data_IF_476024991552
#
_entry.id   IF_476024991552
#
_cell.length_a   1.000
_cell.length_b   1.000
_cell.length_c   1.000
_cell.angle_alpha   90.00
_cell.angle_beta   90.00
_cell.angle_gamma   90.00
#
_symmetry.space_group_name_H-M   'P 1'
#
loop_
_entity.id
_entity.type
_entity.pdbx_description
1 polymer ?
#
# COMPACT_ATOMS: atom_id res chain seq x y z
N UNK A 1 98.13 -11.41 10.48
CA UNK A 1 97.46 -12.53 10.78
C UNK A 1 96.46 -11.59 11.88
N UNK A 2 94.97 -12.25 11.28
CA UNK A 2 94.27 -12.35 10.14
C UNK A 2 93.23 -11.70 9.82
N UNK A 3 92.47 -12.06 8.19
CA UNK A 3 91.45 -11.82 7.57
C UNK A 3 90.37 -12.20 8.23
N UNK A 4 89.01 -11.56 8.61
CA UNK A 4 87.91 -12.23 8.08
C UNK A 4 87.20 -11.88 6.95
N UNK A 5 86.45 -12.16 6.00
CA UNK A 5 85.70 -12.11 4.67
C UNK A 5 84.28 -12.81 4.46
N UNK A 6 83.33 -12.12 3.94
CA UNK A 6 82.64 -13.16 3.37
C UNK A 6 81.46 -14.28 4.25
N UNK A 7 80.01 -13.78 3.93
CA UNK A 7 79.12 -14.39 3.45
C UNK A 7 77.66 -13.72 2.77
N UNK A 8 77.56 -13.41 1.74
CA UNK A 8 76.09 -13.12 1.01
C UNK A 8 75.19 -14.19 1.31
N UNK A 9 74.08 -13.83 1.46
CA UNK A 9 73.23 -14.95 1.31
C UNK A 9 71.60 -13.95 0.92
N UNK A 10 71.34 -14.37 -0.24
CA UNK A 10 70.17 -14.14 -1.18
C UNK A 10 68.85 -14.72 -0.65
N UNK A 11 68.13 -13.44 -0.44
CA UNK A 11 66.15 -14.07 -0.14
C UNK A 11 65.38 -14.08 -1.39
N UNK A 12 64.89 -14.47 -2.00
CA UNK A 12 64.11 -14.50 -2.98
C UNK A 12 62.56 -13.54 -3.08
N UNK A 13 62.52 -12.74 -3.75
CA UNK A 13 60.81 -12.22 -3.96
C UNK A 13 59.68 -13.36 -3.70
N UNK A 14 58.64 -13.16 -3.30
CA UNK A 14 57.44 -14.24 -3.00
C UNK A 14 56.92 -12.54 -3.77
N UNK A 15 56.04 -12.85 -4.92
CA UNK A 15 54.57 -12.32 -4.91
C UNK A 15 53.43 -12.95 -4.17
N UNK A 16 53.01 -12.01 -3.55
CA UNK A 16 51.59 -12.63 -2.75
C UNK A 16 50.18 -11.65 -3.84
N UNK A 17 49.69 -12.92 -4.21
CA UNK A 17 49.18 -12.88 -5.16
C UNK A 17 47.41 -12.54 -4.81
N UNK A 18 46.85 -11.56 -4.88
CA UNK A 18 45.88 -10.87 -4.31
C UNK A 18 44.35 -11.37 -4.83
N UNK A 19 44.29 -12.44 -4.06
CA UNK A 19 42.64 -12.95 -4.00
C UNK A 19 41.81 -11.69 -3.88
N UNK A 20 40.95 -12.20 -5.04
CA UNK A 20 39.78 -11.50 -5.31
C UNK A 20 38.87 -12.28 -4.75
N UNK A 21 38.38 -11.36 -2.92
CA UNK A 21 37.13 -11.51 -2.90
C UNK A 21 36.29 -11.48 -3.75
N UNK A 22 35.66 -12.75 -4.44
CA UNK A 22 34.09 -13.00 -4.95
C UNK A 22 33.37 -12.48 -4.07
N UNK A 23 32.31 -11.78 -3.90
CA UNK A 23 31.02 -11.62 -3.10
C UNK A 23 29.94 -12.40 -3.49
N UNK A 24 29.60 -13.11 -2.25
CA UNK A 24 28.47 -14.21 -2.76
C UNK A 24 27.55 -13.71 -3.29
N UNK A 25 27.12 -14.14 -4.80
CA UNK A 25 25.87 -13.94 -5.66
C UNK A 25 24.81 -14.41 -4.61
N UNK A 26 24.01 -13.66 -3.97
CA UNK A 26 22.81 -14.30 -3.81
C UNK A 26 22.10 -14.63 -4.63
N UNK A 27 22.08 -15.70 -5.24
CA UNK A 27 21.02 -16.21 -6.31
C UNK A 27 20.53 -16.29 -5.81
N UNK A 28 19.00 -15.39 -6.65
CA UNK A 28 17.43 -15.61 -6.43
C UNK A 28 17.26 -16.36 -7.02
N UNK A 29 16.37 -17.38 -6.09
CA UNK A 29 15.67 -18.85 -6.74
C UNK A 29 14.93 -17.92 -5.69
N UNK A 30 14.04 -16.78 -5.69
CA UNK A 30 12.79 -16.40 -5.38
C UNK A 30 11.41 -17.79 -6.31
N UNK A 31 11.18 -18.76 -5.95
CA UNK A 31 10.56 -19.33 -6.32
C UNK A 31 8.91 -18.73 -6.98
N UNK A 32 8.89 -18.60 -7.86
CA UNK A 32 8.31 -17.96 -9.23
C UNK A 32 6.78 -17.70 -7.85
N UNK A 33 7.03 -16.44 -8.37
CA UNK A 33 5.36 -15.76 -7.31
C UNK A 33 4.35 -16.63 -8.65
N UNK A 34 3.71 -17.61 -7.78
CA UNK A 34 2.42 -18.58 -8.46
C UNK A 34 1.38 -17.49 -8.31
N UNK A 35 1.02 -16.73 -9.01
CA UNK A 35 -0.58 -15.98 -9.28
C UNK A 35 -1.28 -16.94 -9.88
N UNK A 36 -2.64 -17.08 -9.68
CA UNK A 36 -3.64 -17.69 -9.75
C UNK A 36 -4.95 -16.94 -10.44
N UNK A 37 -5.15 -16.98 -11.37
CA UNK A 37 -6.68 -16.53 -12.16
C UNK A 37 -7.76 -17.35 -11.49
N UNK A 38 -8.03 -16.10 -11.01
CA UNK A 38 -9.74 -16.86 -10.20
C UNK A 38 -10.91 -15.74 -10.95
N UNK A 39 -11.53 -16.52 -11.79
CA UNK A 39 -12.19 -16.19 -12.77
C UNK A 39 -14.26 -15.75 -12.25
N UNK A 40 -14.25 -16.91 -11.28
CA UNK A 40 -15.57 -16.61 -10.55
C UNK A 40 -15.85 -15.61 -9.75
N UNK A 41 -14.66 -14.73 -9.16
CA UNK A 41 -15.15 -13.45 -8.70
C UNK A 41 -15.59 -12.32 -9.57
N UNK A 42 -15.70 -12.41 -10.69
CA UNK A 42 -16.64 -11.56 -11.68
C UNK A 42 -17.68 -11.63 -11.19
N UNK A 43 -18.05 -12.46 -11.17
CA UNK A 43 -19.64 -12.82 -10.77
C UNK A 43 -19.91 -12.04 -9.67
N UNK A 44 -19.31 -12.01 -8.24
CA UNK A 44 -19.27 -11.23 -7.30
C UNK A 44 -19.35 -9.47 -7.69
N UNK A 45 -18.73 -8.85 -8.89
CA UNK A 45 -18.50 -7.56 -8.84
C UNK A 45 -20.17 -7.15 -9.77
N UNK A 46 -20.54 -8.19 -10.85
CA UNK A 46 -21.36 -8.50 -11.66
C UNK A 46 -22.73 -8.37 -10.67
N UNK A 47 -22.61 -9.06 -9.67
CA UNK A 47 -24.13 -9.21 -8.93
C UNK A 47 -24.21 -7.51 -7.95
N UNK A 48 -23.22 -7.08 -7.52
CA UNK A 48 -23.39 -5.96 -6.88
C UNK A 48 -23.51 -4.93 -7.51
N UNK A 49 -23.31 -4.92 -8.69
CA UNK A 49 -23.80 -3.74 -9.73
C UNK A 49 -25.01 -3.43 -10.05
N UNK A 50 -25.71 -4.80 -10.07
CA UNK A 50 -27.13 -4.84 -10.48
C UNK A 50 -28.04 -4.69 -9.61
N UNK A 51 -27.63 -4.80 -8.00
CA UNK A 51 -28.40 -4.88 -6.96
C UNK A 51 -27.99 -3.27 -6.61
N UNK A 52 -27.34 -2.35 -6.94
CA UNK A 52 -27.09 -1.16 -6.67
C UNK A 52 -27.90 -0.28 -7.57
N UNK A 53 -27.53 -0.81 -9.05
CA UNK A 53 -28.52 -0.54 -10.09
C UNK A 53 -29.98 -0.41 -9.61
N UNK A 54 -30.56 -1.14 -9.35
CA UNK A 54 -31.74 -1.59 -9.23
C UNK A 54 -32.78 -0.70 -7.36
N UNK A 55 -31.25 -1.00 -6.76
CA UNK A 55 -31.46 -0.09 -5.64
C UNK A 55 -31.72 1.47 -6.18
N UNK A 56 -31.02 1.85 -6.87
CA UNK A 56 -31.48 3.33 -7.85
C UNK A 56 -32.49 3.43 -8.56
N UNK A 57 -32.89 2.33 -9.12
CA UNK A 57 -34.01 2.57 -9.89
C UNK A 57 -35.71 2.56 -8.93
N UNK A 58 -35.63 1.75 -8.10
CA UNK A 58 -36.70 2.19 -7.23
C UNK A 58 -36.36 3.43 -5.99
N UNK A 59 -35.47 4.78 -6.29
CA UNK A 59 -35.62 5.89 -6.02
C UNK A 59 -35.89 6.93 -6.67
N UNK A 60 -35.70 6.66 -7.87
CA UNK A 60 -36.40 7.74 -9.07
C UNK A 60 -36.46 7.00 -9.89
N UNK A 61 -37.88 7.91 -11.32
CA UNK A 61 -38.33 7.65 -12.69
C UNK A 61 -36.89 7.15 -13.45
N UNK A 62 -36.68 6.74 -14.49
CA UNK A 62 -35.56 5.39 -15.03
C UNK A 62 -35.10 6.85 -16.04
N UNK A 63 -33.99 6.81 -15.67
CA UNK A 63 -32.62 7.34 -16.90
C UNK A 63 -31.78 6.45 -17.58
N UNK A 64 -32.34 6.14 -18.46
CA UNK A 64 -31.18 5.52 -19.67
C UNK A 64 -29.95 5.69 -19.32
N UNK A 65 -29.29 5.07 -18.25
CA UNK A 65 -27.83 4.63 -18.69
C UNK A 65 -27.48 3.93 -18.89
N UNK A 66 -26.04 3.68 -20.25
CA UNK A 66 -25.28 2.41 -20.75
C UNK A 66 -24.55 1.94 -19.34
N UNK A 67 -25.16 0.55 -19.58
CA UNK A 67 -24.05 -0.34 -18.35
C UNK A 67 -23.00 -0.78 -19.34
N UNK A 68 -22.44 0.20 -18.64
CA UNK A 68 -20.75 -0.02 -18.28
C UNK A 68 -20.56 -0.91 -17.46
N UNK A 69 -20.23 -2.40 -17.08
CA UNK A 69 -20.59 -3.26 -16.46
C UNK A 69 -18.82 -2.96 -15.63
N UNK A 70 -18.93 -2.32 -14.74
CA UNK A 70 -18.08 -1.77 -13.19
C UNK A 70 -16.67 -2.74 -13.77
N UNK A 71 -15.64 -2.41 -14.09
CA UNK A 71 -14.47 -3.50 -14.05
C UNK A 71 -13.43 -3.09 -12.67
N UNK A 72 -13.08 -4.56 -11.89
CA UNK A 72 -12.18 -4.14 -10.71
C UNK A 72 -11.68 -5.64 -10.34
N UNK A 73 -10.58 -5.65 -9.69
CA UNK A 73 -9.80 -6.65 -9.14
C UNK A 73 -9.65 -6.16 -8.21
N UNK A 74 -9.78 -7.99 -7.70
CA UNK A 74 -9.74 -7.94 -5.93
C UNK A 74 -7.99 -9.23 -6.21
N UNK A 75 -7.03 -8.75 -5.46
CA UNK A 75 -5.94 -9.22 -5.21
C UNK A 75 -5.56 -10.13 -3.87
N UNK A 76 -5.93 -11.19 -3.98
CA UNK A 76 -5.29 -12.13 -2.46
C UNK A 76 -3.96 -12.42 -1.94
N UNK A 77 -2.97 -12.73 -1.48
CA UNK A 77 -2.04 -13.30 -1.03
C UNK A 77 -2.37 -14.29 0.16
N UNK A 78 -1.99 -15.33 0.28
CA UNK A 78 -1.67 -16.18 1.20
C UNK A 78 -0.54 -16.51 1.92
N UNK A 79 0.08 -15.72 3.25
CA UNK A 79 1.06 -15.51 3.37
C UNK A 79 1.99 -16.97 3.71
N UNK A 80 1.32 -17.67 4.13
CA UNK A 80 1.68 -19.01 4.94
C UNK A 80 1.84 -20.03 3.59
N UNK A 81 1.52 -19.81 2.45
CA UNK A 81 1.38 -20.65 1.00
C UNK A 81 2.40 -20.14 0.03
N UNK A 82 2.82 -18.69 0.56
CA UNK A 82 3.43 -17.89 -0.12
C UNK A 82 2.70 -18.08 -1.81
N UNK A 83 1.48 -17.73 -1.75
CA UNK A 83 0.37 -17.89 -3.22
C UNK A 83 -0.28 -16.61 -3.12
N UNK A 84 -0.34 -16.25 -4.88
CA UNK A 84 -1.35 -15.01 -4.90
C UNK A 84 -2.62 -15.56 -5.49
N UNK A 85 -3.79 -14.63 -5.63
CA UNK A 85 -5.09 -15.03 -6.43
C UNK A 85 -5.60 -14.24 -6.85
N UNK A 86 -6.14 -13.75 -7.90
CA UNK A 86 -6.72 -12.38 -8.49
C UNK A 86 -7.79 -12.98 -9.93
N UNK A 87 -8.97 -12.26 -9.63
CA UNK A 87 -9.54 -12.08 -11.11
C UNK A 87 -9.05 -11.95 -12.23
N UNK A 88 -8.03 -10.79 -12.45
CA UNK A 88 -7.78 -10.32 -13.27
C UNK A 88 -6.25 -9.51 -13.24
N UNK A 89 -4.95 -10.97 -13.86
CA UNK A 89 -3.96 -10.49 -13.75
C UNK A 89 -3.23 -9.34 -14.69
N UNK A 90 -4.21 -8.95 -15.17
CA UNK A 90 -3.71 -7.71 -16.25
C UNK A 90 -4.10 -6.18 -15.56
N UNK A 91 -5.37 -6.51 -14.61
CA UNK A 91 -5.39 -4.90 -13.94
C UNK A 91 -5.14 -4.96 -12.73
N UNK A 92 -4.65 -6.35 -12.12
CA UNK A 92 -3.68 -6.40 -10.76
C UNK A 92 -2.39 -5.74 -10.84
N UNK A 93 -1.82 -5.80 -12.07
CA UNK A 93 -0.91 -4.98 -12.53
C UNK A 93 -0.79 -4.08 -12.96
N UNK A 94 -1.83 -3.10 -13.36
CA UNK A 94 -2.21 -1.89 -13.71
C UNK A 94 -2.07 -0.51 -12.70
N UNK A 95 -1.21 0.22 -12.73
CA UNK A 95 -1.13 1.40 -11.31
C UNK A 95 -2.01 2.17 -12.02
N UNK A 96 -2.31 2.60 -10.69
CA UNK A 96 -3.55 4.21 -10.39
C UNK A 96 -3.32 4.91 -9.61
N UNK A 97 -3.72 5.80 -9.25
CA UNK A 97 -3.51 6.96 -8.21
C UNK A 97 -4.09 6.08 -6.79
N UNK A 98 -2.75 5.90 -5.88
CA UNK A 98 -3.08 5.09 -4.63
C UNK A 98 -4.57 6.39 -3.92
N UNK A 99 -4.84 8.17 -4.26
CA UNK A 99 -5.47 8.51 -3.29
C UNK A 99 -5.42 8.37 -1.79
N UNK A 100 -6.24 7.85 -1.06
CA UNK A 100 -5.78 8.10 0.08
C UNK A 100 -4.96 6.83 1.05
N UNK A 101 -4.96 5.72 0.08
CA UNK A 101 -4.27 4.85 0.19
C UNK A 101 -2.87 5.46 0.72
N UNK A 102 -2.58 5.90 -0.35
CA UNK A 102 -1.26 7.31 -0.05
C UNK A 102 -1.19 7.22 1.65
N UNK A 103 -2.03 7.56 2.51
CA UNK A 103 -1.88 7.60 3.70
C UNK A 103 -1.13 6.85 4.64
N UNK A 104 -0.80 5.58 4.14
CA UNK A 104 0.25 4.69 4.91
C UNK A 104 1.61 5.13 4.54
N UNK A 105 2.17 5.26 3.62
CA UNK A 105 3.62 5.23 3.50
C UNK A 105 3.78 7.38 3.95
N UNK A 106 2.90 8.14 3.92
CA UNK A 106 2.82 9.52 4.60
C UNK A 106 2.69 9.21 5.76
N UNK A 107 1.98 8.56 6.67
CA UNK A 107 2.66 8.36 8.00
C UNK A 107 3.54 7.81 8.13
N UNK A 108 4.12 6.71 7.93
CA UNK A 108 5.40 6.43 7.96
C UNK A 108 6.70 7.01 7.66
N UNK A 109 6.56 8.08 7.01
CA UNK A 109 7.17 9.26 6.62
C UNK A 109 6.96 9.82 7.51
N UNK A 110 6.07 10.75 8.11
CA UNK A 110 6.20 11.71 9.15
C UNK A 110 6.19 11.29 10.72
N UNK A 111 6.15 10.09 10.63
CA UNK A 111 6.67 9.06 12.14
C UNK A 111 8.62 9.63 12.04
N UNK A 112 8.93 8.81 10.98
CA UNK A 112 10.45 8.48 10.49
C UNK A 112 11.01 9.56 10.74
N UNK A 113 10.41 10.63 10.14
CA UNK A 113 11.20 12.06 10.14
C UNK A 113 10.96 12.96 11.44
N UNK A 114 9.92 12.70 12.15
CA UNK A 114 9.68 13.04 13.15
C UNK A 114 8.93 14.70 13.20
N UNK A 115 7.97 14.38 11.81
CA UNK A 115 6.70 15.61 11.70
C UNK A 115 5.52 15.08 12.58
N UNK A 116 5.64 13.69 12.91
CA UNK A 116 5.03 13.50 13.73
C UNK A 116 5.28 12.94 15.19
N UNK A 117 5.53 13.41 16.27
CA UNK A 117 6.11 12.87 17.29
C UNK A 117 5.51 11.33 17.80
N UNK A 118 4.17 10.93 17.78
CA UNK A 118 3.52 9.78 18.22
C UNK A 118 2.14 10.03 17.54
N UNK A 119 1.33 9.29 17.64
CA UNK A 119 -0.53 8.32 17.19
C UNK A 119 -1.49 9.19 18.08
N UNK A 120 -0.48 10.09 19.19
CA UNK A 120 -1.31 11.07 20.17
C UNK A 120 -1.23 12.91 19.79
N UNK A 121 -0.05 12.88 19.27
CA UNK A 121 -0.27 14.63 18.73
C UNK A 121 -1.45 14.86 18.04
N UNK A 122 -1.99 15.74 18.69
CA UNK A 122 -3.27 16.44 18.34
C UNK A 122 -2.60 17.43 16.68
N UNK A 123 -3.45 17.50 15.59
CA UNK A 123 -3.47 18.27 14.68
C UNK A 123 -4.48 19.08 14.60
N UNK A 124 -4.79 20.77 14.90
CA UNK A 124 -5.62 21.23 14.86
C UNK A 124 -6.50 21.78 13.55
N UNK A 125 -7.65 21.77 13.68
CA UNK A 125 -8.71 22.42 12.63
C UNK A 125 -7.88 23.84 12.56
N UNK A 126 -7.80 23.98 11.00
CA UNK A 126 -7.84 25.20 10.81
C UNK A 126 -8.76 25.97 10.74
N UNK A 127 -10.19 25.76 11.02
CA UNK A 127 -11.37 26.47 11.09
C UNK A 127 -11.87 26.66 9.64
N UNK A 128 -11.35 26.05 8.76
CA UNK A 128 -12.18 26.06 7.30
C UNK A 128 -13.30 25.01 7.30
N UNK A 129 -14.65 25.50 7.40
CA UNK A 129 -15.43 24.12 7.10
C UNK A 129 -15.42 23.74 5.71
N UNK A 130 -15.31 21.90 5.27
CA UNK A 130 -15.30 21.85 4.38
C UNK A 130 -16.80 20.62 4.36
N UNK A 131 -16.77 20.06 2.89
CA UNK A 131 -17.67 19.26 2.75
C UNK A 131 -18.14 18.05 3.33
N UNK A 132 -16.80 17.39 3.93
CA UNK A 132 -16.80 16.12 4.80
C UNK A 132 -17.27 16.38 6.23
N UNK A 133 -17.57 16.38 7.00
CA UNK A 133 -18.19 17.04 8.64
C UNK A 133 -16.90 16.16 9.48
N UNK A 134 -16.64 14.99 9.04
CA UNK A 134 -15.77 14.78 10.49
C UNK A 134 -14.36 14.78 9.97
N UNK A 135 -13.80 16.14 8.76
CA UNK A 135 -13.00 16.57 8.79
C UNK A 135 -12.72 18.09 9.44
N UNK A 136 -13.62 18.56 9.90
CA UNK A 136 -14.37 19.51 10.49
C UNK A 136 -14.33 19.74 12.07
N UNK A 137 -12.68 18.53 12.48
CA UNK A 137 -12.41 18.87 14.21
C UNK A 137 -11.00 19.00 14.12
N UNK A 138 -11.04 18.54 15.00
CA UNK A 138 -9.26 18.27 15.74
C UNK A 138 -9.13 16.90 15.53
N UNK A 139 -8.44 16.05 14.93
CA UNK A 139 -7.54 14.80 14.61
C UNK A 139 -6.10 14.52 15.03
N UNK A 140 -6.15 13.49 15.36
CA UNK A 140 -4.51 12.46 15.56
C UNK A 140 -4.14 11.89 14.32
N UNK A 141 -3.57 10.78 14.47
CA UNK A 141 -2.72 10.42 13.36
C UNK A 141 -4.19 8.66 13.04
N UNK A 142 -4.51 8.15 14.31
CA UNK A 142 -5.51 7.34 13.93
C UNK A 142 -6.80 7.61 13.72
N UNK A 143 -7.28 8.67 14.03
CA UNK A 143 -8.78 9.41 13.18
C UNK A 143 -8.49 10.02 11.92
N UNK A 144 -7.27 10.72 11.83
CA UNK A 144 -6.70 11.34 10.77
C UNK A 144 -6.71 10.02 9.66
N UNK A 145 -6.12 8.63 9.66
CA UNK A 145 -6.49 7.63 9.17
C UNK A 145 -7.82 6.76 8.75
N UNK A 146 -8.39 7.45 10.07
CA UNK A 146 -9.44 6.57 9.89
C UNK A 146 -10.85 7.40 9.35
N UNK A 147 -10.67 8.84 9.55
CA UNK A 147 -11.85 9.63 8.23
C UNK A 147 -11.22 10.31 7.08
N UNK A 148 -10.08 9.72 6.82
CA UNK A 148 -9.32 9.95 5.27
C UNK A 148 -8.66 11.67 5.28
N UNK A 149 -8.84 12.09 6.52
CA UNK A 149 -8.73 13.30 6.70
C UNK A 149 -7.66 14.18 5.43
N UNK A 150 -7.64 14.18 4.43
CA UNK A 150 -6.80 15.00 3.58
C UNK A 150 -6.17 16.37 4.08
N UNK A 151 -6.63 17.22 4.39
CA UNK A 151 -6.27 17.87 5.32
C UNK A 151 -4.56 18.26 6.05
N UNK A 152 -4.72 17.32 7.00
CA UNK A 152 -3.77 16.92 7.94
C UNK A 152 -2.77 16.09 6.78
N UNK A 153 -2.73 15.25 6.03
CA UNK A 153 -2.02 15.00 5.25
C UNK A 153 -1.17 15.41 4.60
N UNK A 154 -1.95 16.50 4.15
CA UNK A 154 -0.94 17.42 3.16
C UNK A 154 -0.22 18.50 4.11
N UNK A 155 -0.78 18.43 4.79
CA UNK A 155 0.16 19.35 6.02
C UNK A 155 1.73 18.41 6.61
N UNK A 156 1.18 17.20 6.73
CA UNK A 156 2.15 16.29 6.45
C UNK A 156 3.13 16.22 5.43
N UNK A 157 2.95 16.40 4.17
CA UNK A 157 3.65 16.57 3.32
C UNK A 157 4.95 17.89 3.19
N UNK A 158 4.19 19.18 3.20
CA UNK A 158 4.61 20.18 3.05
C UNK A 158 5.51 19.93 4.17
N UNK A 159 5.02 19.35 5.57
CA UNK A 159 6.43 19.59 6.56
C UNK A 159 7.50 19.10 5.90
N UNK A 160 7.27 17.61 5.00
CA UNK A 160 8.55 16.96 4.48
C UNK A 160 8.76 17.33 3.87
N UNK A 161 8.33 17.81 3.00
CA UNK A 161 9.52 18.83 1.73
C UNK A 161 9.74 17.66 0.92
N UNK A 162 9.54 18.10 -0.12
CA UNK A 162 9.58 17.09 -1.97
C UNK A 162 11.19 16.62 -1.50
N UNK A 163 12.65 17.14 -1.17
CA UNK A 163 13.73 16.18 -1.18
C UNK A 163 13.29 14.84 -0.40
N UNK A 164 13.10 15.23 0.62
CA UNK A 164 12.79 14.09 1.85
C UNK A 164 11.87 13.02 1.40
N UNK A 165 10.51 13.48 0.57
CA UNK A 165 9.60 12.38 -0.02
C UNK A 165 9.97 11.77 -0.81
N UNK A 166 10.31 12.33 -1.99
CA UNK A 166 10.81 11.23 -2.98
C UNK A 166 11.84 10.29 -2.68
N UNK A 167 13.22 11.03 -2.02
CA UNK A 167 13.67 9.64 -1.14
C UNK A 167 12.95 8.91 -0.55
N UNK A 168 12.22 8.94 0.61
CA UNK A 168 11.38 8.10 1.18
C UNK A 168 10.64 7.25 0.43
N UNK A 169 9.83 7.51 -0.60
CA UNK A 169 9.14 7.09 -1.63
C UNK A 169 9.82 5.68 -2.72
N UNK A 170 10.77 6.43 -2.99
CA UNK A 170 12.08 5.48 -3.38
C UNK A 170 12.51 4.76 -2.63
N UNK A 171 13.26 4.45 -1.28
CA UNK A 171 13.41 4.08 -0.45
C UNK A 171 12.26 2.85 0.15
N UNK A 172 11.38 3.67 -0.43
CA UNK A 172 9.96 2.01 -0.25
C UNK A 172 9.32 1.19 -0.86
N UNK A 173 10.15 1.49 -2.41
CA UNK A 173 9.73 1.04 -3.59
C UNK A 173 8.20 0.85 -3.59
N UNK A 174 7.85 1.81 -3.79
CA UNK A 174 6.42 2.59 -3.69
C UNK A 174 5.70 2.85 -5.26
N UNK A 175 5.26 2.19 -5.64
CA UNK A 175 4.63 1.96 -7.24
C UNK A 175 5.93 2.84 -8.28
N UNK A 176 5.11 3.19 -9.35
CA UNK A 176 6.31 4.26 -10.23
C UNK A 176 7.44 5.45 -9.35
N UNK A 177 7.23 5.22 -8.23
CA UNK A 177 8.03 6.78 -7.26
C UNK A 177 7.71 7.83 -7.80
N UNK A 178 6.94 8.30 -8.50
CA UNK A 178 6.82 9.78 -9.38
C UNK A 178 5.87 10.29 -8.82
N UNK A 179 6.91 11.27 -7.80
CA UNK A 179 6.18 12.48 -7.18
C UNK A 179 5.71 13.68 -7.85
N UNK A 180 5.60 13.86 -9.65
CA UNK A 180 5.17 14.65 -9.90
C UNK A 180 4.42 15.39 -9.85
N UNK A 181 3.78 16.85 -9.92
CA UNK A 181 2.34 17.59 -9.60
C UNK A 181 3.36 18.10 -8.09
N UNK A 182 1.64 18.62 -7.25
CA UNK A 182 2.31 19.28 -6.36
C UNK A 182 2.55 18.53 -5.47
N UNK A 183 3.23 18.74 -3.98
CA UNK A 183 4.22 18.12 -3.09
C UNK A 183 2.97 17.47 -2.53
N UNK A 184 2.19 18.73 -2.27
CA UNK A 184 0.82 18.56 -1.38
C UNK A 184 -0.56 17.73 -2.02
N UNK A 185 -0.61 17.36 -2.76
CA UNK A 185 -1.57 16.81 -4.08
C UNK A 185 -0.96 15.47 -4.91
N UNK A 186 0.15 14.96 -5.16
CA UNK A 186 0.43 14.25 -6.14
C UNK A 186 0.10 12.96 -5.94
N UNK A 187 -0.30 12.42 -4.98
CA UNK A 187 -1.26 10.97 -4.63
C UNK A 187 -2.94 11.11 -4.48
N UNK A 188 -3.07 12.21 -4.99
CA UNK A 188 -4.44 12.66 -5.44
C UNK A 188 -4.81 12.88 -6.79
N UNK A 189 -3.76 14.02 -7.55
CA UNK A 189 -4.17 14.48 -8.60
C UNK A 189 -2.30 14.21 -9.86
N UNK A 190 -1.38 13.92 -9.40
CA UNK A 190 -0.38 13.89 -9.80
C UNK A 190 0.30 12.81 -9.90
N UNK A 191 1.69 12.43 -10.58
CA UNK A 191 2.37 11.55 -11.36
C UNK A 191 2.22 10.02 -10.68
N UNK A 192 2.29 9.98 -9.73
CA UNK A 192 2.39 8.75 -8.78
C UNK A 192 1.09 7.69 -9.09
N UNK A 193 1.40 6.27 -9.28
CA UNK A 193 1.03 5.38 -9.81
C UNK A 193 1.48 4.26 -9.20
N UNK A 194 0.39 3.53 -8.41
CA UNK A 194 0.62 2.09 -7.89
C UNK A 194 -0.27 0.90 -7.80
N UNK A 195 -0.08 -0.23 -8.82
CA UNK A 195 -0.57 -1.38 -9.01
C UNK A 195 -1.14 -1.98 -7.48
N UNK A 196 -2.22 -3.15 -7.87
CA UNK A 196 -3.10 -4.00 -6.70
C UNK A 196 -2.05 -5.07 -6.12
N UNK A 197 -0.76 -5.78 -6.73
CA UNK A 197 -0.18 -6.50 -6.68
C UNK A 197 0.97 -5.54 -5.96
N UNK A 198 1.91 -4.51 -6.38
CA UNK A 198 3.03 -3.76 -5.90
C UNK A 198 2.32 -3.31 -4.01
N UNK A 199 1.15 -2.65 -4.40
CA UNK A 199 0.31 -2.63 -2.67
C UNK A 199 0.39 -4.07 -1.98
N UNK A 200 0.21 -5.19 -2.55
CA UNK A 200 0.28 -6.17 -1.80
C UNK A 200 1.79 -5.84 -1.43
N UNK A 201 2.80 -6.11 -2.16
CA UNK A 201 4.44 -5.94 -1.64
C UNK A 201 4.86 -4.84 -0.81
N UNK A 202 3.97 -3.85 -1.10
CA UNK A 202 4.44 -2.48 0.01
C UNK A 202 3.82 -3.00 1.57
N UNK A 203 2.08 -3.88 1.43
CA UNK A 203 1.74 -4.30 2.44
C UNK A 203 2.81 -5.46 3.50
N UNK A 204 2.94 -6.17 2.56
CA UNK A 204 4.04 -7.15 3.47
C UNK A 204 5.41 -6.72 4.04
N UNK A 205 6.08 -5.75 3.47
CA UNK A 205 6.93 -5.44 3.92
C UNK A 205 6.72 -4.63 5.44
N UNK A 206 5.92 -4.24 5.42
CA UNK A 206 5.15 -3.13 6.34
C UNK A 206 4.39 -4.18 7.02
N UNK A 207 3.88 -4.90 6.75
CA UNK A 207 3.41 -6.13 7.80
C UNK A 207 4.89 -6.77 8.78
N UNK A 208 5.81 -7.58 7.88
CA UNK A 208 6.76 -7.97 8.90
C UNK A 208 8.02 -7.19 9.18
N UNK A 209 7.78 -5.60 9.45
CA UNK A 209 8.57 -4.38 9.92
C UNK A 209 10.26 -4.32 8.75
N UNK A 210 9.86 -4.86 7.04
CA UNK A 210 10.90 -4.50 6.49
C UNK A 210 10.83 -3.59 5.57
N UNK A 211 10.24 -2.47 5.89
CA UNK A 211 9.97 -1.18 4.75
C UNK A 211 11.02 -0.12 5.58
N UNK A 212 11.86 0.68 5.03
CA UNK A 212 13.17 1.43 5.26
C UNK A 212 12.76 2.71 6.30
N UNK A 213 12.05 2.29 7.21
CA UNK A 213 11.80 2.78 8.39
C UNK A 213 11.78 2.17 9.75
N UNK A 214 12.08 2.98 11.02
CA UNK A 214 11.91 2.21 12.44
C UNK A 214 10.57 1.15 12.47
N UNK A 215 11.54 0.45 13.31
CA UNK A 215 9.94 -0.75 13.97
C UNK A 215 8.60 0.00 14.62
N UNK A 216 9.37 1.08 15.05
CA UNK A 216 8.26 1.95 15.93
C UNK A 216 7.37 2.66 14.89
N UNK A 217 7.68 3.24 13.63
CA UNK A 217 7.26 3.83 12.75
C UNK A 217 6.38 3.08 12.14
N UNK A 218 7.01 1.58 11.96
CA UNK A 218 6.03 0.84 10.67
C UNK A 218 4.83 0.53 12.05
N UNK A 219 4.75 -0.34 13.64
CA UNK A 219 3.83 -0.74 14.40
C UNK A 219 2.87 0.44 14.25
N UNK A 220 3.38 1.96 15.00
CA UNK A 220 2.29 3.02 15.02
C UNK A 220 1.36 2.76 13.62
N UNK A 221 2.09 2.81 12.57
CA UNK A 221 0.93 2.96 11.26
C UNK A 221 0.15 1.51 11.29
N UNK A 222 0.38 0.08 11.54
CA UNK A 222 -0.15 -0.98 11.49
C UNK A 222 -1.34 -0.70 12.68
N UNK A 223 -1.21 -0.51 13.84
CA UNK A 223 -2.29 0.23 14.72
C UNK A 223 -3.27 1.44 14.26
N UNK A 224 -2.87 2.62 13.49
CA UNK A 224 -3.50 3.38 12.42
C UNK A 224 -4.45 2.81 11.82
N UNK A 225 -4.49 1.87 10.69
CA UNK A 225 -4.77 1.00 10.16
C UNK A 225 -6.17 0.33 10.51
N UNK A 226 -5.98 -0.73 12.07
CA UNK A 226 -6.70 -0.92 12.71
C UNK A 226 -8.08 -0.45 12.15
N UNK A 227 -9.30 -1.57 11.41
CA UNK A 227 -10.19 -1.28 10.54
C UNK A 227 -11.58 -1.92 11.32
N UNK A 228 -10.88 -3.23 11.55
CA UNK A 228 -12.55 -4.37 12.34
C UNK A 228 -11.42 -5.51 12.85
N UNK A 229 -12.10 -5.39 14.23
CA UNK A 229 -11.65 -7.05 14.82
C UNK A 229 -13.05 -7.53 15.71
N UNK A 230 -12.49 -9.04 15.88
CA UNK A 230 -13.19 -10.08 16.07
C UNK A 230 -12.67 -11.03 16.88
N UNK A 231 -13.25 -12.20 17.01
CA UNK A 231 -13.28 -13.12 17.79
C UNK A 231 -12.16 -13.69 16.65
N UNK A 232 -12.72 -14.01 15.64
CA UNK A 232 -12.41 -14.66 14.19
C UNK A 232 -11.57 -14.35 13.12
N UNK A 233 -11.52 -12.13 13.28
CA UNK A 233 -10.36 -12.00 12.32
C UNK A 233 -9.57 -10.74 12.58
N UNK A 234 -8.95 -10.26 12.41
CA UNK A 234 -7.99 -8.82 12.71
C UNK A 234 -8.10 -8.36 11.20
N UNK A 235 -8.96 -6.90 11.28
CA UNK A 235 -8.61 -6.40 9.36
C UNK A 235 -8.02 -4.84 9.71
N UNK A 236 -6.79 -5.01 9.00
CA UNK A 236 -6.03 -3.38 8.70
C UNK A 236 -5.86 -3.15 7.42
N UNK A 237 -6.36 -2.09 7.27
CA UNK A 237 -6.46 -1.73 5.93
C UNK A 237 -6.92 -0.41 6.06
N UNK A 238 -7.03 0.34 4.71
CA UNK A 238 -7.17 1.61 4.19
C UNK A 238 -7.77 1.85 3.21
N UNK A 239 -8.78 2.77 3.42
CA UNK A 239 -9.45 3.04 1.82
C UNK A 239 -9.13 4.05 0.60
N UNK A 240 -9.42 4.14 -0.34
CA UNK A 240 -9.21 5.43 -1.43
C UNK A 240 -10.21 5.24 -2.13
N UNK A 241 -10.30 6.57 -2.96
CA UNK A 241 -11.22 7.08 -3.66
C UNK A 241 -10.38 8.19 -4.43
N UNK A 242 -9.73 8.05 -5.74
CA UNK A 242 -9.33 8.71 -6.59
C UNK A 242 -10.75 9.45 -7.29
N UNK A 243 -10.98 10.54 -7.47
CA UNK A 243 -11.48 11.13 -8.67
C UNK A 243 -11.10 12.33 -9.11
N UNK A 244 -9.76 12.76 -9.06
CA UNK A 244 -9.00 13.89 -10.14
C UNK A 244 -8.81 13.39 -10.95
N UNK A 245 -8.68 11.71 -11.21
CA UNK A 245 -8.10 11.40 -12.44
C UNK A 245 -9.11 10.13 -13.42
N UNK A 246 -9.44 10.20 -14.47
CA UNK A 246 -10.43 9.21 -15.21
C UNK A 246 -9.49 7.88 -15.09
N UNK A 247 -10.11 6.47 -14.98
CA UNK A 247 -11.41 6.41 -14.29
C UNK A 247 -11.34 6.60 -12.93
N UNK A 248 -12.39 7.15 -12.46
CA UNK A 248 -12.82 7.11 -11.11
C UNK A 248 -12.63 6.24 -10.39
N UNK A 249 -11.16 6.12 -9.27
CA UNK A 249 -11.21 4.38 -9.12
C UNK A 249 -11.38 4.64 -7.75
N UNK A 250 -11.83 3.63 -7.07
CA UNK A 250 -12.17 3.29 -5.58
C UNK A 250 -10.95 1.96 -5.00
N UNK A 251 -10.79 2.44 -4.14
CA UNK A 251 -9.39 1.35 -3.68
C UNK A 251 -9.96 0.30 -1.95
N UNK A 252 -9.30 -0.29 -1.79
CA UNK A 252 -9.01 -1.11 -0.17
C UNK A 252 -8.83 -1.99 -0.14
N UNK A 253 -7.46 -1.74 0.24
CA UNK A 253 -5.96 -2.34 0.90
C UNK A 253 -5.78 -2.57 2.11
N UNK A 254 -5.30 -3.69 2.34
CA UNK A 254 -4.77 -4.27 3.43
C UNK A 254 -4.61 -5.70 3.60
N UNK A 255 -4.48 -6.03 5.10
CA UNK A 255 -4.78 -7.81 5.53
C UNK A 255 -5.57 -8.12 6.75
N UNK A 256 -6.12 -9.16 6.61
CA UNK A 256 -6.60 -10.09 7.41
C UNK A 256 -5.21 -10.97 8.41
N UNK A 257 -5.57 -10.66 9.62
CA UNK A 257 -4.82 -11.68 10.38
C UNK A 257 -5.74 -12.22 11.04
N UNK A 258 -5.76 -13.62 11.16
CA UNK A 258 -5.87 -15.02 11.80
C UNK A 258 -5.19 -15.64 12.57
N UNK A 259 -5.63 -16.32 13.26
CA UNK A 259 -4.36 -17.41 14.29
C UNK A 259 -3.48 -17.84 14.06
N UNK A 260 -3.23 -18.28 12.73
CA UNK A 260 -2.26 -18.76 12.23
C UNK A 260 -1.94 -18.98 10.66
N UNK A 261 -2.60 -17.60 10.39
CA UNK A 261 -2.36 -17.25 8.82
C UNK A 261 -2.38 -15.79 8.74
N UNK A 262 -1.92 -15.05 8.05
CA UNK A 262 -2.46 -13.45 7.66
C UNK A 262 -2.70 -13.96 6.03
N UNK A 263 -3.90 -13.17 5.33
CA UNK A 263 -4.04 -12.81 3.82
C UNK A 263 -4.13 -11.61 3.82
N UNK A 264 -2.97 -11.01 2.73
CA UNK A 264 -3.00 -9.53 2.01
C UNK A 264 -4.21 -9.69 1.44
N UNK A 265 -4.43 -7.82 1.47
CA UNK A 265 -5.61 -7.75 -0.03
C UNK A 265 -5.32 -6.70 -0.64
N UNK A 266 -5.50 -6.10 -1.86
CA UNK A 266 -5.55 -5.34 -2.50
C UNK A 266 -7.14 -5.38 -3.59
N UNK A 267 -8.02 -4.45 -3.19
CA UNK A 267 -8.98 -4.45 -4.36
C UNK A 267 -9.14 -3.06 -4.76
N UNK A 268 -9.26 -2.96 -6.04
CA UNK A 268 -9.91 -1.46 -6.81
C UNK A 268 -10.87 -1.78 -7.64
N UNK A 269 -11.81 -0.46 -8.43
CA UNK A 269 -12.64 -0.79 -8.65
C UNK A 269 -13.47 0.57 -9.58
N UNK A 270 -13.82 0.57 -10.99
CA UNK A 270 -14.49 2.02 -11.11
C UNK A 270 -15.39 1.96 -10.27
N UNK A 271 -15.47 3.39 -9.93
CA UNK A 271 -16.73 4.38 -8.96
C UNK A 271 -17.23 5.51 -9.54
N UNK A 272 -17.91 5.49 -10.47
CA UNK A 272 -18.36 6.71 -11.12
C UNK A 272 -18.98 7.32 -10.70
N UNK A 273 -19.77 7.15 -9.64
CA UNK A 273 -20.22 8.17 -8.18
C UNK A 273 -20.04 7.27 -7.07
N UNK A 274 -20.08 8.63 -5.88
CA UNK A 274 -19.79 8.16 -4.66
C UNK A 274 -20.73 6.90 -3.94
N UNK A 275 -21.71 6.79 -5.00
CA UNK A 275 -23.02 5.66 -3.90
C UNK A 275 -22.24 4.26 -3.96
N UNK A 276 -21.51 4.02 -4.77
CA UNK A 276 -20.63 3.14 -4.89
C UNK A 276 -19.24 2.50 -4.12
N UNK A 277 -18.97 3.63 -3.18
CA UNK A 277 -18.04 4.08 -1.87
C UNK A 277 -18.14 2.74 -1.16
N UNK A 278 -19.59 2.03 -0.81
CA UNK A 278 -19.67 0.73 0.55
C UNK A 278 -19.02 -0.77 -0.70
N UNK A 279 -19.22 -0.57 -1.56
CA UNK A 279 -18.91 -1.78 -2.54
C UNK A 279 -17.64 -2.09 -2.49
N UNK A 280 -16.40 -1.64 -2.28
CA UNK A 280 -15.21 -1.87 -1.65
C UNK A 280 -14.51 -2.41 -0.50
N UNK A 281 -15.37 -2.75 0.45
CA UNK A 281 -15.34 -3.27 1.41
C UNK A 281 -16.37 -4.79 1.27
N UNK A 282 -17.57 -4.38 0.80
CA UNK A 282 -18.43 -5.85 0.15
C UNK A 282 -18.12 -6.48 -0.68
N UNK A 283 -17.45 -6.40 -1.49
CA UNK A 283 -17.32 -7.63 -2.74
C UNK A 283 -15.88 -7.86 -1.79
N UNK A 284 -14.95 -7.34 -1.25
CA UNK A 284 -13.71 -7.64 -0.73
C UNK A 284 -14.06 -8.89 0.24
N UNK A 285 -15.08 -8.60 1.33
CA UNK A 285 -15.37 -9.40 2.55
C UNK A 285 -16.38 -10.56 1.67
N UNK A 286 -17.09 -10.18 0.77
CA UNK A 286 -17.32 -11.80 0.22
C UNK A 286 -16.71 -12.49 -0.72
N UNK A 287 -15.04 -11.87 -1.36
CA UNK A 287 -14.40 -12.73 -2.06
C UNK A 287 -13.65 -13.31 -0.65
N UNK A 288 -13.27 -12.81 0.13
CA UNK A 288 -12.80 -13.56 1.59
C UNK A 288 -13.52 -14.42 1.86
N UNK A 289 -14.95 -14.37 1.97
CA UNK A 289 -16.00 -15.60 2.75
C UNK A 289 -15.50 -16.59 1.45
N UNK A 290 -15.95 -16.59 0.16
CA UNK A 290 -15.61 -17.62 -0.47
C UNK A 290 -14.66 -18.68 -0.70
N UNK A 291 -13.77 -17.64 -0.16
CA UNK A 291 -12.11 -18.31 -0.20
C UNK A 291 -12.19 -19.07 1.47
N UNK A 292 -13.01 -18.68 2.34
CA UNK A 292 -12.58 -19.06 3.90
C UNK A 292 -11.71 -18.75 3.96
N UNK A 293 -11.41 -17.26 4.23
CA UNK A 293 -10.56 -16.12 4.67
C UNK A 293 -11.14 -16.10 6.17
N UNK A 294 -12.78 -15.72 6.34
CA UNK A 294 -13.40 -15.17 6.73
C UNK A 294 -14.74 -15.80 6.62
N UNK A 295 -15.23 -15.85 7.76
CA UNK A 295 -16.76 -16.64 8.27
C UNK A 295 -18.14 -15.99 7.31
#
# INVERSE_FOLDING_TARGET
MRSFAISTVLVMSSLLASSIIAAPTFASTAAKTEWQETRSWDAIFTQHQVELKQAKQQQVKPQKTKSQQASGVVVLWNENKQQGYTNSLKRANQGFLPASTFKIPNSLIALELGVVKDEHQVFKWDGKSRDIDTWNRDHNLITGMKYSVVPVYQEFARQIGEARMSKMIASFDYGNEDISGNLDSFWLDGGIRISATEQIDFLRRLYHNKIHASERSQRIVKQAMLTEANSDYIIRAKTGYAVRAEPSIGWWVGWVELDDNVWFFAMNMDIPDAAGLPLRQAITKEVLKLEHVIP
#
